data_IF_105106683892
#
_entry.id   IF_105106683892
#
_cell.length_a   1.000
_cell.length_b   1.000
_cell.length_c   1.000
_cell.angle_alpha   90.00
_cell.angle_beta   90.00
_cell.angle_gamma   90.00
#
_symmetry.space_group_name_H-M   'P 1'
#
loop_
_entity.id
_entity.type
_entity.pdbx_description
1 polymer ?
#
# COMPACT_ATOMS: atom_id res chain seq x y z
N UNK A 1 3.91 16.82 9.40
CA UNK A 1 5.45 16.14 9.86
C UNK A 1 5.52 14.62 9.47
N UNK A 2 6.52 15.16 8.60
CA UNK A 2 6.69 13.21 7.69
C UNK A 2 7.44 12.76 7.94
N UNK A 3 7.36 12.55 9.42
CA UNK A 3 8.63 11.26 9.97
C UNK A 3 7.60 9.73 9.62
N UNK A 4 6.67 9.61 9.53
CA UNK A 4 5.97 8.27 9.53
C UNK A 4 6.04 8.01 8.01
N UNK A 5 5.20 9.04 7.09
CA UNK A 5 5.50 8.66 5.64
C UNK A 5 6.76 8.47 5.27
N UNK A 6 7.83 8.86 5.27
CA UNK A 6 9.37 9.04 5.15
C UNK A 6 9.63 7.89 5.48
N UNK A 7 9.72 7.00 6.76
CA UNK A 7 10.01 6.09 7.38
C UNK A 7 9.08 4.95 6.77
N UNK A 8 7.95 5.01 6.74
CA UNK A 8 7.22 3.98 6.04
C UNK A 8 7.60 3.45 4.31
N UNK A 9 8.12 4.70 3.43
CA UNK A 9 9.28 4.90 2.65
C UNK A 9 10.26 3.88 2.28
N UNK A 10 10.70 3.54 3.20
CA UNK A 10 12.07 3.26 3.24
C UNK A 10 11.99 1.95 3.84
N UNK A 11 10.53 1.91 4.66
CA UNK A 11 10.34 0.29 4.52
C UNK A 11 9.65 -0.42 3.75
N UNK A 12 8.90 0.06 3.03
CA UNK A 12 8.26 -0.71 1.97
C UNK A 12 9.37 -0.67 0.86
N UNK A 13 10.21 -0.36 0.31
CA UNK A 13 11.21 -0.32 -0.16
C UNK A 13 12.04 -1.27 0.44
N UNK A 14 12.35 -1.60 1.44
CA UNK A 14 13.13 -2.61 2.09
C UNK A 14 12.15 -3.90 1.98
N UNK A 15 11.00 -4.04 2.36
CA UNK A 15 10.12 -4.64 2.39
C UNK A 15 9.89 -5.62 0.72
N UNK A 16 9.66 -4.75 0.00
CA UNK A 16 9.76 -5.07 -1.41
C UNK A 16 11.18 -5.64 -1.81
N UNK A 17 11.99 -5.03 -1.65
CA UNK A 17 13.45 -5.68 -1.75
C UNK A 17 13.51 -7.15 -1.67
N UNK A 18 13.55 -7.36 -0.50
CA UNK A 18 13.31 -8.56 0.23
C UNK A 18 12.60 -9.73 -0.34
N UNK A 19 11.19 -9.29 -0.61
CA UNK A 19 10.02 -10.15 -1.31
C UNK A 19 10.82 -10.54 -2.76
N UNK A 20 10.91 -9.47 -3.44
CA UNK A 20 11.57 -10.13 -5.21
C UNK A 20 12.40 -10.66 -5.28
N UNK A 21 13.84 -10.31 -4.59
CA UNK A 21 14.57 -10.93 -4.14
C UNK A 21 15.07 -11.98 -3.48
N UNK A 22 14.39 -11.95 -2.55
CA UNK A 22 14.65 -13.06 -1.60
C UNK A 22 13.73 -14.06 -1.77
N UNK A 23 12.41 -13.81 -2.14
CA UNK A 23 11.27 -14.92 -2.34
C UNK A 23 11.00 -14.58 -3.54
N UNK A 24 11.05 -13.82 -5.14
CA UNK A 24 10.55 -14.21 -6.04
C UNK A 24 9.62 -13.73 -6.29
N UNK A 25 8.35 -13.27 -5.53
CA UNK A 25 7.46 -12.82 -5.40
C UNK A 25 7.30 -11.19 -5.37
N UNK A 26 6.68 -10.49 -6.09
CA UNK A 26 5.88 -9.15 -6.20
C UNK A 26 4.43 -9.07 -6.26
N UNK A 27 4.11 -9.09 -4.47
CA UNK A 27 2.83 -8.94 -4.21
C UNK A 27 2.12 -7.40 -4.13
N UNK A 28 0.71 -6.81 -4.48
CA UNK A 28 -0.03 -5.77 -3.78
C UNK A 28 0.45 -5.63 -1.99
N UNK A 29 0.99 -4.33 -1.82
CA UNK A 29 0.65 -4.40 -0.53
C UNK A 29 0.09 -3.05 -0.17
N UNK A 30 -0.56 -3.42 1.10
CA UNK A 30 -1.39 -2.11 1.82
C UNK A 30 -1.01 -2.33 3.11
N UNK A 31 -0.18 -0.93 3.65
CA UNK A 31 -0.02 -0.72 5.03
C UNK A 31 -0.31 0.67 4.95
N UNK A 32 -0.62 0.64 6.57
CA UNK A 32 -0.97 1.86 7.28
C UNK A 32 -0.53 2.46 9.27
N UNK A 33 -0.34 3.46 9.28
CA UNK A 33 0.07 3.50 10.66
C UNK A 33 -0.88 4.62 11.37
N UNK A 34 -1.21 4.32 12.29
CA UNK A 34 -2.27 5.37 13.30
C UNK A 34 -1.34 6.41 13.76
N UNK A 35 -2.05 7.39 14.79
CA UNK A 35 -1.34 8.36 15.41
C UNK A 35 -0.08 7.21 17.03
N UNK A 36 -0.85 6.47 16.85
CA UNK A 36 0.17 6.08 18.15
C UNK A 36 1.33 4.81 17.62
N UNK A 37 1.72 5.04 16.69
CA UNK A 37 2.94 4.95 15.80
C UNK A 37 2.29 2.64 15.34
N UNK A 38 1.16 2.23 15.80
CA UNK A 38 1.07 1.24 14.90
C UNK A 38 0.85 1.05 13.53
N UNK A 39 1.43 -0.22 13.21
CA UNK A 39 1.77 0.07 11.64
C UNK A 39 0.91 -1.85 11.63
N UNK A 40 0.42 -1.72 10.82
CA UNK A 40 -0.55 -2.68 10.04
C UNK A 40 -0.22 -2.80 8.36
N UNK A 41 0.66 -4.14 8.11
CA UNK A 41 0.77 -4.62 6.76
C UNK A 41 0.19 -5.73 6.28
N UNK A 42 -0.61 -5.69 4.92
CA UNK A 42 -1.53 -6.84 4.30
C UNK A 42 -0.88 -6.47 2.90
N UNK A 43 -1.72 -7.96 2.69
CA UNK A 43 -1.47 -8.13 1.07
C UNK A 43 -3.15 -8.08 0.53
N UNK A 44 -2.61 -7.62 -0.36
CA UNK A 44 -4.36 -7.23 -1.24
C UNK A 44 -4.69 -8.25 -2.11
N UNK A 45 -3.44 -8.90 -2.70
CA UNK A 45 -3.92 -9.68 -3.99
C UNK A 45 -4.89 -10.67 -4.11
N UNK A 46 -5.22 -10.96 -2.95
CA UNK A 46 -6.43 -11.70 -2.18
C UNK A 46 -7.88 -11.38 -2.21
N UNK A 47 -8.00 -9.67 -2.32
CA UNK A 47 -9.28 -9.48 -2.04
C UNK A 47 -10.48 -9.36 -3.30
N UNK A 48 -10.02 -9.92 -4.57
CA UNK A 48 -10.80 -10.59 -5.08
C UNK A 48 -12.35 -10.05 -5.36
N UNK A 49 -11.76 -8.65 -5.52
CA UNK A 49 -12.98 -7.52 -5.18
C UNK A 49 -12.81 -6.25 -6.56
N UNK A 50 -13.77 -5.84 -7.30
CA UNK A 50 -13.56 -4.47 -8.08
C UNK A 50 -13.18 -3.59 -7.60
N UNK A 51 -12.11 -3.12 -8.33
CA UNK A 51 -11.57 -1.95 -8.45
C UNK A 51 -11.86 -0.50 -7.08
N UNK A 52 -13.17 -0.27 -7.26
CA UNK A 52 -13.72 0.75 -6.96
C UNK A 52 -14.38 -0.32 -5.10
N UNK A 53 -14.58 -1.06 -4.78
CA UNK A 53 -15.04 -1.86 -4.17
C UNK A 53 -13.39 -1.72 -2.66
N UNK A 54 -12.76 -1.85 -3.11
CA UNK A 54 -11.60 -2.27 -2.83
C UNK A 54 -11.08 -0.87 -3.03
N UNK A 55 -11.23 0.07 -3.11
CA UNK A 55 -11.04 1.47 -2.76
C UNK A 55 -11.58 1.97 -1.60
N UNK A 56 -12.94 1.53 -1.78
CA UNK A 56 -14.03 1.36 -0.45
C UNK A 56 -13.59 0.71 0.97
N UNK A 57 -13.28 -0.45 0.66
CA UNK A 57 -12.92 -1.20 1.88
C UNK A 57 -11.50 -0.61 2.12
N UNK A 58 -10.19 -0.25 1.63
CA UNK A 58 -9.17 0.81 2.05
C UNK A 58 -9.38 1.86 2.68
N UNK A 59 -10.38 2.28 2.16
CA UNK A 59 -10.80 3.50 2.79
C UNK A 59 -11.40 3.55 4.25
N UNK A 60 -12.03 2.28 4.26
CA UNK A 60 -12.77 1.76 5.63
C UNK A 60 -11.98 1.53 6.50
N UNK A 61 -10.84 0.56 6.46
CA UNK A 61 -10.08 0.56 7.13
C UNK A 61 -9.28 1.35 7.81
N UNK A 62 -9.12 2.60 6.24
CA UNK A 62 -8.22 3.34 7.08
C UNK A 62 -8.83 4.50 7.91
N UNK A 63 -10.36 4.48 7.62
CA UNK A 63 -11.06 4.97 8.99
C UNK A 63 -10.96 4.65 10.45
N UNK A 64 -11.10 3.41 10.61
CA UNK A 64 -11.22 2.25 11.47
C UNK A 64 -10.02 2.56 12.16
N UNK A 65 -8.97 2.46 11.17
CA UNK A 65 -7.41 2.56 12.15
C UNK A 65 -7.11 4.31 12.98
N UNK A 66 -8.02 5.12 12.34
CA UNK A 66 -7.62 6.35 12.57
C UNK A 66 -6.30 6.76 11.73
N UNK A 67 -6.10 6.15 10.59
CA UNK A 67 -4.77 6.11 9.98
C UNK A 67 -3.94 7.40 9.95
N UNK A 68 -2.89 7.88 10.19
CA UNK A 68 -2.51 9.41 9.91
C UNK A 68 -1.64 9.42 8.45
N UNK A 69 -0.91 7.85 8.36
CA UNK A 69 0.01 7.99 6.86
C UNK A 69 -0.60 6.14 6.47
N UNK A 70 -0.61 6.13 4.89
CA UNK A 70 -0.86 4.73 4.22
C UNK A 70 0.29 4.38 3.16
N UNK A 71 0.11 3.26 2.95
CA UNK A 71 1.12 3.27 1.23
C UNK A 71 0.55 2.20 1.00
N UNK A 72 0.33 2.28 -0.41
CA UNK A 72 -0.60 0.93 -1.33
C UNK A 72 0.60 1.40 -2.44
N UNK A 73 0.91 -0.47 -2.78
CA UNK A 73 1.83 -0.68 -3.57
C UNK A 73 1.46 -1.40 -4.81
N UNK A 74 1.77 -0.99 -5.83
CA UNK A 74 1.18 -1.74 -7.32
C UNK A 74 2.07 -2.17 -8.33
N UNK A 75 1.90 -2.80 -8.97
CA UNK A 75 2.97 -3.36 -10.18
C UNK A 75 2.49 -2.52 -11.49
N UNK A 76 2.94 -1.73 -11.84
CA UNK A 76 3.23 -0.63 -13.08
C UNK A 76 3.94 -1.68 -14.68
N UNK A 77 3.04 -1.76 -15.21
CA UNK A 77 3.50 -2.76 -16.46
C UNK A 77 3.06 -1.84 -17.98
N UNK A 78 4.66 -1.27 -18.33
CA UNK A 78 4.81 -0.26 -19.50
C UNK A 78 4.53 -1.24 -20.44
N UNK A 79 5.33 -2.12 -20.65
CA UNK A 79 5.50 -2.92 -22.05
C UNK A 79 6.36 -4.51 -21.40
N UNK A 80 6.68 -5.55 -22.59
CA UNK A 80 7.41 -6.73 -22.07
C UNK A 80 8.63 -6.75 -21.44
N UNK A 81 9.10 -5.96 -21.96
CA UNK A 81 10.57 -5.38 -21.20
C UNK A 81 10.50 -4.26 -20.02
N UNK A 82 9.82 -3.69 -19.91
CA UNK A 82 9.99 -2.44 -18.54
C UNK A 82 8.72 -2.49 -17.91
N UNK A 83 8.88 -3.02 -16.50
CA UNK A 83 7.89 -3.21 -15.57
C UNK A 83 8.74 -2.67 -13.98
N UNK A 84 7.77 -2.19 -13.73
CA UNK A 84 8.02 -1.27 -13.04
C UNK A 84 7.43 -1.62 -10.87
N UNK A 85 8.10 -1.52 -9.99
CA UNK A 85 7.37 -1.53 -8.81
C UNK A 85 7.18 -0.04 -8.28
N UNK A 86 5.98 0.13 -8.16
CA UNK A 86 5.02 1.72 -7.71
C UNK A 86 4.43 1.60 -6.52
N UNK A 87 4.96 2.04 -5.33
CA UNK A 87 3.99 2.74 -4.32
C UNK A 87 3.87 3.92 -3.93
N UNK A 88 2.66 4.46 -3.67
CA UNK A 88 2.88 5.95 -2.97
C UNK A 88 2.32 5.47 -1.23
N UNK A 89 3.10 6.46 -0.87
CA UNK A 89 3.24 6.66 0.74
C UNK A 89 2.21 8.47 0.96
N UNK A 90 0.83 8.35 1.65
CA UNK A 90 0.44 9.23 1.90
C UNK A 90 0.08 9.74 3.28
N UNK A 91 0.12 10.91 3.71
CA UNK A 91 -0.21 11.32 5.11
C UNK A 91 -1.56 12.16 4.49
N UNK A 92 -2.48 12.07 6.16
CA UNK A 92 -2.69 12.53 6.31
C UNK A 92 -3.68 14.06 5.89
N UNK A 93 -2.75 14.27 6.41
CA UNK A 93 -3.00 16.31 6.61
C UNK A 93 -1.75 17.11 5.71
N UNK A 94 -0.80 16.01 4.43
CA UNK A 94 -0.14 16.36 3.42
C UNK A 94 -0.92 16.30 2.01
N UNK A 95 -0.49 17.56 1.35
CA UNK A 95 -1.24 17.92 -0.10
C UNK A 95 -0.02 17.19 -1.15
N UNK A 96 0.27 16.52 -0.44
CA UNK A 96 1.69 16.17 -1.61
C UNK A 96 2.06 14.34 -0.77
N UNK A 97 2.60 13.41 -1.57
CA UNK A 97 2.34 11.94 -1.56
C UNK A 97 3.70 11.63 -2.26
N UNK A 98 4.87 10.81 -1.62
CA UNK A 98 5.86 10.67 -1.37
C UNK A 98 5.72 8.95 -2.53
N UNK A 99 6.23 9.20 -3.65
CA UNK A 99 5.84 7.57 -5.13
C UNK A 99 7.30 7.20 -4.92
N UNK A 100 7.26 6.00 -4.70
CA UNK A 100 8.41 5.20 -4.53
C UNK A 100 8.51 4.31 -5.69
N UNK A 101 9.70 5.07 -6.92
CA UNK A 101 9.42 3.21 -8.54
C UNK A 101 10.23 2.89 -8.28
N UNK A 102 10.76 1.79 -8.47
CA UNK A 102 11.65 0.64 -8.94
C UNK A 102 11.50 -0.27 -10.03
N UNK A 103 12.15 -0.21 -11.02
CA UNK A 103 12.22 -1.09 -12.06
C UNK A 103 12.75 -2.82 -11.82
N UNK A 104 11.92 -3.87 -12.30
CA UNK A 104 11.87 -4.79 -11.98
C UNK A 104 12.43 -4.95 -13.26
N UNK A 105 13.21 -6.21 -12.53
CA UNK A 105 13.98 -7.25 -14.19
C UNK A 105 13.50 -8.37 -14.27
N UNK A 106 12.71 -9.04 -15.13
CA UNK A 106 12.04 -10.31 -14.90
C UNK A 106 12.91 -11.41 -16.17
N UNK A 107 12.75 -12.93 -15.38
CA UNK A 107 14.16 -13.67 -17.11
C UNK A 107 12.97 -14.49 -17.62
N UNK A 108 13.38 -15.18 -18.22
CA UNK A 108 12.29 -15.33 -19.52
C UNK A 108 10.89 -16.92 -18.96
N UNK A 109 11.44 -16.75 -17.82
CA UNK A 109 9.98 -17.61 -16.89
C UNK A 109 8.92 -16.86 -16.28
N UNK A 110 9.09 -15.26 -16.41
CA UNK A 110 8.46 -14.35 -15.63
C UNK A 110 8.78 -14.62 -14.30
N UNK A 111 9.91 -15.12 -13.91
CA UNK A 111 10.51 -15.30 -12.30
C UNK A 111 10.66 -13.36 -11.97
N UNK A 112 11.00 -12.74 -10.98
CA UNK A 112 11.26 -11.66 -10.50
C UNK A 112 13.57 -12.41 -10.13
N UNK A 113 13.97 -11.32 -10.97
CA UNK A 113 15.62 -11.89 -10.76
C UNK A 113 16.58 -10.27 -10.14
N UNK A 114 16.09 -9.05 -10.50
CA UNK A 114 16.47 -7.72 -10.57
C UNK A 114 14.95 -6.72 -10.08
N UNK A 115 16.04 -6.06 -9.08
CA UNK A 115 15.02 -4.90 -8.44
C UNK A 115 16.14 -3.78 -8.29
N UNK A 116 16.00 -2.48 -8.93
CA UNK A 116 16.80 -1.17 -9.17
C UNK A 116 16.67 -0.30 -7.46
N UNK A 117 17.06 0.28 -7.08
CA UNK A 117 16.75 0.85 -5.44
C UNK A 117 15.81 1.95 -5.79
N UNK A 118 14.71 2.07 -5.06
CA UNK A 118 13.64 2.51 -5.21
C UNK A 118 13.99 4.55 -5.22
N UNK A 119 13.83 5.11 -6.28
CA UNK A 119 13.06 6.62 -6.64
C UNK A 119 11.79 6.94 -5.58
N UNK A 120 12.45 8.30 -5.03
CA UNK A 120 11.53 9.28 -4.11
C UNK A 120 11.12 10.58 -4.88
N UNK A 121 9.87 10.28 -5.36
CA UNK A 121 9.47 11.61 -5.70
C UNK A 121 8.17 12.11 -5.29
N UNK A 122 8.17 13.36 -4.89
CA UNK A 122 7.09 14.02 -4.32
C UNK A 122 6.64 14.28 -5.23
N UNK A 123 4.29 14.22 -5.40
CA UNK A 123 4.13 14.25 -6.61
C UNK A 123 2.70 14.79 -5.39
N UNK A 124 1.83 15.27 -6.30
CA UNK A 124 0.55 16.06 -5.58
C UNK A 124 -0.39 14.62 -5.10
N UNK A 125 -0.83 14.86 -4.13
CA UNK A 125 -1.78 13.64 -3.57
C UNK A 125 -3.20 13.03 -4.64
N UNK A 126 -3.47 14.25 -4.78
CA UNK A 126 -5.14 14.11 -6.10
C UNK A 126 -4.09 13.66 -7.43
N UNK A 127 -3.08 13.50 -7.70
CA UNK A 127 -2.64 12.58 -9.12
C UNK A 127 -2.45 11.35 -8.91
N UNK A 128 -2.69 11.06 -7.67
CA UNK A 128 -2.38 9.26 -7.08
C UNK A 128 -4.08 8.39 -7.53
N UNK A 129 -4.12 7.61 -7.91
CA UNK A 129 -5.60 7.00 -8.25
C UNK A 129 -5.81 6.66 -6.87
N UNK A 130 -5.25 6.25 -6.13
CA UNK A 130 -5.16 6.06 -4.80
C UNK A 130 -4.73 7.39 -3.44
N UNK A 131 -4.85 8.51 -3.81
CA UNK A 131 -4.66 9.37 -2.77
C UNK A 131 -5.76 9.62 -2.45
N UNK A 132 -6.71 9.13 -2.38
CA UNK A 132 -8.12 9.76 -1.96
C UNK A 132 -8.83 8.73 -0.56
N UNK A 133 -8.13 7.69 -0.18
CA UNK A 133 -8.78 6.86 1.09
C UNK A 133 -8.92 7.50 2.41
N UNK A 134 -8.61 8.95 2.46
CA UNK A 134 -9.12 9.64 3.31
C UNK A 134 -10.34 10.52 2.74
N UNK A 135 -10.83 10.49 1.68
CA UNK A 135 -12.42 11.23 1.56
C UNK A 135 -13.32 10.17 2.28
N UNK A 136 -14.15 10.73 2.97
CA UNK A 136 -15.34 10.46 3.78
C UNK A 136 -16.23 9.39 2.01
N UNK A 137 -16.14 8.35 2.86
CA UNK A 137 -16.78 6.76 2.46
C UNK A 137 -17.82 6.49 3.09
N UNK A 138 -19.23 6.79 2.29
CA UNK A 138 -20.68 6.78 2.31
C UNK A 138 -21.31 5.39 2.13
N UNK A 139 -20.80 4.43 3.02
CA UNK A 139 -21.39 2.81 2.82
C UNK A 139 -22.91 2.79 3.53
N UNK A 140 -23.66 2.07 2.70
CA UNK A 140 -24.65 1.49 3.44
C UNK A 140 -24.49 0.26 5.18
N UNK A 141 -25.74 0.35 5.72
CA UNK A 141 -25.58 -0.14 6.77
C UNK A 141 -24.83 -2.05 6.37
N UNK A 142 -26.05 -2.01 5.16
CA UNK A 142 -25.58 -3.49 4.90
C UNK A 142 -23.82 -3.91 4.32
N UNK A 143 -23.65 -2.78 4.06
CA UNK A 143 -21.86 -2.55 3.13
C UNK A 143 -21.26 -2.45 4.37
N UNK A 144 -21.41 -1.92 5.41
CA UNK A 144 -20.39 -1.75 6.46
C UNK A 144 -20.36 -3.20 7.21
N UNK A 145 -21.33 -3.63 7.43
CA UNK A 145 -21.47 -5.31 7.92
C UNK A 145 -20.75 -5.96 6.91
N UNK A 146 -20.82 -5.73 6.07
CA UNK A 146 -19.43 -6.61 4.87
C UNK A 146 -18.35 -6.67 4.97
N UNK A 147 -18.14 -5.39 5.43
CA UNK A 147 -16.65 -4.65 5.32
C UNK A 147 -16.40 -5.14 6.64
N UNK A 148 -17.24 -5.14 7.61
CA UNK A 148 -16.37 -6.01 9.51
C UNK A 148 -16.72 -6.72 8.87
N UNK A 149 -17.07 -7.89 8.85
CA UNK A 149 -17.07 -9.45 8.30
C UNK A 149 -15.95 -10.21 7.71
N UNK A 150 -15.00 -9.31 6.47
CA UNK A 150 -14.44 -9.36 5.41
C UNK A 150 -12.84 -8.68 6.49
N UNK A 151 -13.28 -7.86 7.46
CA UNK A 151 -12.18 -7.04 8.15
C UNK A 151 -11.37 -8.61 9.19
N UNK A 152 -12.70 -8.41 10.28
CA UNK A 152 -12.74 -9.93 10.97
C UNK A 152 -11.74 -11.61 10.90
N UNK A 153 -12.21 -11.32 9.11
CA UNK A 153 -11.64 -12.60 8.67
C UNK A 153 -10.24 -12.67 8.48
N UNK A 154 -9.90 -10.82 8.15
CA UNK A 154 -8.41 -11.03 7.26
C UNK A 154 -7.34 -10.53 8.78
N UNK A 155 -7.71 -9.60 9.93
CA UNK A 155 -6.87 -9.42 11.16
C UNK A 155 -6.20 -10.71 11.41
N UNK A 156 -6.03 -11.54 11.40
CA UNK A 156 -5.43 -12.89 11.93
C UNK A 156 -3.92 -13.30 11.17
N UNK A 157 -4.11 -12.11 9.80
CA UNK A 157 -3.28 -12.32 8.72
C UNK A 157 -2.51 -11.24 8.63
N UNK A 158 -2.76 -10.08 9.37
CA UNK A 158 -2.19 -8.95 9.13
C UNK A 158 -1.04 -9.37 10.02
N UNK A 159 0.45 -8.37 9.15
CA UNK A 159 1.42 -7.93 10.17
C UNK A 159 0.73 -6.84 10.88
N UNK A 160 0.97 -6.87 12.09
CA UNK A 160 1.25 -5.72 13.21
C UNK A 160 2.25 -5.68 13.98
N UNK A 161 3.01 -4.62 13.73
CA UNK A 161 4.14 -4.45 14.59
C UNK A 161 4.32 -2.19 14.96
N UNK A 162 4.67 -2.12 16.41
CA UNK A 162 4.82 -0.59 16.72
C UNK A 162 5.74 -0.19 16.00
N UNK A 163 5.82 1.24 15.47
CA UNK A 163 6.94 1.87 14.86
C UNK A 163 8.29 2.63 15.85
N UNK A 164 7.56 1.89 17.32
CA UNK A 164 8.85 3.14 18.40
C UNK A 164 8.55 4.50 17.79
N UNK A 165 8.17 5.28 18.56
CA UNK A 165 8.53 6.46 18.89
C UNK A 165 9.74 7.19 19.25
#
# INVERSE_FOLDING_TARGET
MHLFSENLAVEVSSYYRNLVLGHGVTPKVFTLVNADGDQYLFFIDDLQMERVEEDQFLAYIVEQHDAVTYARGTLVVVDQSQQFIEFAVVDKDDEQAIVCSAELTRDMEDKPVGLTEFEKTLVKRKSIVFGHLYDPVKLSEEKTEDFESLWEEMKPKILHRNMGL
#
